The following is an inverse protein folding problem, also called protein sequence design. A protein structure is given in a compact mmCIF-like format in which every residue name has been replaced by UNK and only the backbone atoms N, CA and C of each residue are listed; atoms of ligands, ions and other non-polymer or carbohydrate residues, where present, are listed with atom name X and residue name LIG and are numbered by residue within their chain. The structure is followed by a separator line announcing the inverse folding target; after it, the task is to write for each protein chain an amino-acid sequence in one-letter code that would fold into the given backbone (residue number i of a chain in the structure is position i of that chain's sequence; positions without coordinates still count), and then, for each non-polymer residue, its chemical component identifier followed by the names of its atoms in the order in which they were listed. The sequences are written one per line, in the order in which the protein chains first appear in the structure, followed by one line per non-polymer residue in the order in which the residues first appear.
data_IF_332863091641
#
_entry.id   IF_332863091641
#
_cell.length_a   1.000
_cell.length_b   1.000
_cell.length_c   1.000
_cell.angle_alpha   90.00
_cell.angle_beta   90.00
_cell.angle_gamma   90.00
#
_symmetry.space_group_name_H-M   'P 1'
#
loop_
_entity.id
_entity.type
_entity.pdbx_description
1 polymer ?
#
# COMPACT_ATOMS: atom_id res chain seq x y z
N UNK A 1 8.20 -12.67 -17.03
CA UNK A 1 7.12 -11.96 -16.80
C UNK A 1 7.05 -12.04 -15.59
N UNK A 2 6.15 -10.91 -15.10
CA UNK A 2 6.15 -10.50 -13.46
C UNK A 2 5.41 -11.58 -13.08
N UNK A 3 5.67 -11.71 -11.61
CA UNK A 3 4.60 -12.65 -10.69
C UNK A 3 4.51 -12.06 -9.11
N UNK A 4 3.79 -12.20 -8.99
CA UNK A 4 3.18 -11.85 -7.41
C UNK A 4 3.64 -10.16 -7.35
N UNK A 5 4.47 -9.66 -6.98
CA UNK A 5 4.75 -8.07 -6.55
C UNK A 5 4.53 -7.04 -7.91
N UNK A 6 3.58 -5.80 -8.07
CA UNK A 6 3.97 -5.13 -9.54
C UNK A 6 4.96 -3.99 -9.19
N UNK A 7 5.28 -3.40 -10.02
CA UNK A 7 6.49 -2.61 -9.72
C UNK A 7 6.06 -1.44 -9.98
N UNK A 8 6.04 -0.48 -9.21
CA UNK A 8 5.36 0.98 -8.78
C UNK A 8 5.99 1.97 -8.75
N UNK A 9 7.47 1.76 -9.23
CA UNK A 9 8.50 2.54 -8.88
C UNK A 9 8.56 3.73 -9.60
N UNK A 10 7.69 3.75 -10.81
CA UNK A 10 6.65 5.30 -11.55
C UNK A 10 5.80 6.18 -10.80
N UNK A 11 5.28 5.32 -9.59
CA UNK A 11 4.49 6.15 -8.89
C UNK A 11 5.26 7.05 -7.72
N UNK A 12 6.27 6.60 -7.43
CA UNK A 12 7.39 6.98 -6.40
C UNK A 12 7.80 8.54 -6.63
N UNK A 13 6.89 9.62 -6.89
CA UNK A 13 7.18 11.02 -6.67
C UNK A 13 7.16 11.75 -5.77
N UNK A 14 7.99 12.62 -5.02
CA UNK A 14 7.41 12.83 -4.20
C UNK A 14 6.27 13.86 -3.55
N UNK A 15 4.95 13.79 -3.10
CA UNK A 15 3.77 14.57 -3.23
C UNK A 15 2.51 13.91 -3.28
N UNK A 16 2.93 12.67 -4.17
CA UNK A 16 1.99 11.65 -4.84
C UNK A 16 0.96 11.03 -3.95
N UNK A 17 -0.19 11.48 -4.51
CA UNK A 17 -1.00 10.63 -3.24
C UNK A 17 -1.43 9.21 -4.02
N UNK A 18 -1.31 8.24 -3.22
CA UNK A 18 -1.65 7.16 -3.80
C UNK A 18 -2.86 5.99 -2.81
N UNK A 19 -3.37 5.94 -3.85
CA UNK A 19 -4.90 5.56 -3.33
C UNK A 19 -5.00 3.57 -3.39
N UNK A 20 -4.93 3.24 -2.24
CA UNK A 20 -4.96 1.66 -2.43
C UNK A 20 -6.10 1.09 -1.79
N UNK A 21 -6.89 -0.15 -2.14
CA UNK A 21 -7.58 -0.79 -1.24
C UNK A 21 -6.92 -2.25 -0.59
N UNK A 22 -7.19 -1.83 0.91
CA UNK A 22 -6.70 -3.12 1.39
C UNK A 22 -7.66 -4.51 2.05
N UNK A 23 -7.32 -5.59 1.51
CA UNK A 23 -8.25 -6.81 2.33
C UNK A 23 -7.43 -7.02 3.12
N UNK A 24 -7.18 -7.05 4.36
CA UNK A 24 -6.77 -7.84 5.52
C UNK A 24 -7.51 -9.03 5.70
N UNK A 25 -6.82 -10.13 6.45
CA UNK A 25 -7.06 -11.23 7.13
C UNK A 25 -6.94 -12.35 5.70
N UNK A 26 -6.06 -12.00 4.95
CA UNK A 26 -5.71 -12.57 3.46
C UNK A 26 -4.82 -13.98 4.18
N UNK A 27 -5.16 -14.94 3.27
CA UNK A 27 -4.13 -16.29 3.22
C UNK A 27 -2.88 -16.35 2.81
N UNK A 28 -2.60 -15.33 1.92
CA UNK A 28 -1.17 -14.88 1.44
C UNK A 28 -1.06 -13.21 1.44
N UNK A 29 -0.17 -12.78 1.49
CA UNK A 29 -0.07 -11.07 1.01
C UNK A 29 0.08 -10.88 -0.33
N UNK A 30 -0.02 -10.04 -0.59
CA UNK A 30 0.49 -9.42 -2.27
C UNK A 30 -0.07 -8.30 -2.27
N UNK A 31 0.22 -7.72 -3.63
CA UNK A 31 -0.20 -6.32 -4.35
C UNK A 31 -0.19 -6.78 -5.82
N UNK A 32 -1.28 -5.89 -5.89
CA UNK A 32 -1.64 -5.80 -7.68
C UNK A 32 -2.22 -4.78 -7.99
N UNK A 33 -2.46 -4.70 -9.33
CA UNK A 33 -3.29 -3.25 -10.16
C UNK A 33 -3.80 -4.20 -10.95
N UNK A 34 -5.22 -3.82 -10.92
CA UNK A 34 -6.00 -3.85 -11.44
C UNK A 34 -7.27 -3.46 -12.26
N UNK A 35 -7.42 -2.88 -13.01
CA UNK A 35 -8.09 -1.46 -13.75
C UNK A 35 -7.74 -0.73 -12.88
N UNK A 36 -6.51 -0.19 -12.76
CA UNK A 36 -6.46 1.42 -12.17
C UNK A 36 -6.48 1.29 -10.85
N UNK A 37 -6.94 0.46 -10.16
CA UNK A 37 -6.88 0.47 -8.48
C UNK A 37 -5.64 -0.77 -7.74
N UNK A 38 -5.09 0.32 -7.27
CA UNK A 38 -3.94 -0.95 -6.38
C UNK A 38 -4.33 -1.96 -4.98
N UNK A 39 -4.65 -2.97 -5.55
CA UNK A 39 -4.78 -3.78 -3.71
C UNK A 39 -3.67 -4.55 -3.42
N UNK A 40 -3.78 -4.24 -2.32
CA UNK A 40 -3.21 -4.87 -1.07
C UNK A 40 -3.62 -5.94 -0.19
N UNK A 41 -3.26 -7.12 -0.38
CA UNK A 41 -3.78 -8.47 0.58
C UNK A 41 -2.41 -8.36 1.72
N UNK A 42 -3.27 -8.11 2.66
CA UNK A 42 -2.40 -8.62 4.01
C UNK A 42 -3.08 -9.25 4.72
N UNK A 43 -1.90 -10.08 5.50
CA UNK A 43 -2.45 -11.21 6.38
C UNK A 43 -2.96 -11.34 7.60
N UNK A 44 -2.25 -9.70 8.14
CA UNK A 44 -3.05 -9.49 9.78
C UNK A 44 -4.35 -9.25 9.51
N UNK A 45 -5.03 -8.91 11.01
CA UNK A 45 -6.50 -8.96 11.20
C UNK A 45 -6.45 -7.61 11.43
N UNK A 46 -7.54 -6.51 10.61
CA UNK A 46 -7.85 -5.51 10.95
C UNK A 46 -7.76 -4.59 12.03
N UNK A 47 -7.12 -4.78 13.18
CA UNK A 47 -7.23 -4.02 14.52
C UNK A 47 -6.20 -3.30 14.55
N UNK A 48 -5.65 -2.60 15.16
CA UNK A 48 -4.87 -1.29 15.69
C UNK A 48 -3.80 -0.71 14.80
N UNK A 49 -4.47 -0.65 13.96
CA UNK A 49 -3.50 0.12 12.79
C UNK A 49 -2.36 -1.66 11.89
N UNK A 50 -2.82 -2.24 12.24
CA UNK A 50 -1.91 -3.75 11.89
C UNK A 50 -2.27 -3.59 10.25
N UNK A 51 -3.21 -3.48 9.74
CA UNK A 51 -3.63 -3.65 8.30
C UNK A 51 -2.77 -2.51 7.59
N UNK A 52 -3.20 -1.15 8.21
CA UNK A 52 -2.42 -0.03 7.61
C UNK A 52 -1.08 -0.21 7.86
N UNK A 53 -0.33 -0.53 8.97
CA UNK A 53 1.40 -0.81 8.49
C UNK A 53 1.52 -1.76 7.45
N UNK A 54 0.87 -2.98 7.27
CA UNK A 54 1.34 -3.91 6.49
C UNK A 54 1.16 -3.29 5.16
N UNK A 55 0.02 -2.61 5.02
CA UNK A 55 -0.02 -1.85 3.71
C UNK A 55 0.81 -1.20 3.42
N UNK A 56 1.18 -0.44 4.24
CA UNK A 56 2.04 0.66 4.02
C UNK A 56 3.52 0.31 3.40
N UNK A 57 3.82 -0.90 4.22
CA UNK A 57 5.40 -1.49 4.03
C UNK A 57 5.24 -2.49 2.82
N UNK A 58 3.95 -3.05 2.30
CA UNK A 58 4.04 -3.42 0.79
C UNK A 58 4.19 -2.80 0.10
N UNK A 59 3.43 -1.12 0.03
CA UNK A 59 3.29 -0.05 -0.64
C UNK A 59 4.78 0.12 -1.37
N UNK A 60 5.44 1.00 0.21
CA UNK A 60 7.09 0.98 0.19
C UNK A 60 7.67 0.05 -0.79
N UNK A 61 7.64 -1.30 -0.75
CA UNK A 61 8.39 -2.03 -1.11
C UNK A 61 7.66 -2.03 -2.55
N UNK A 62 7.17 -1.61 -3.02
CA UNK A 62 7.04 -1.67 -4.70
C UNK A 62 6.78 -0.42 -5.33
N UNK A 63 7.01 0.76 -4.33
CA UNK A 63 7.47 2.07 -4.78
C UNK A 63 8.86 1.66 -4.79
N UNK A 64 9.67 1.75 -4.20
CA UNK A 64 11.32 1.20 -4.30
C UNK A 64 11.61 2.50 -2.91
N UNK A 65 10.92 2.87 -1.88
CA UNK A 65 10.55 3.81 -1.13
C UNK A 65 11.12 3.31 0.68
N UNK A 66 11.57 4.00 1.12
CA UNK A 66 11.29 3.66 2.58
C UNK A 66 10.35 3.79 3.27
N UNK A 67 9.23 2.87 3.73
CA UNK A 67 8.26 3.03 4.48
C UNK A 67 7.70 4.32 5.40
N UNK A 68 8.84 4.58 6.40
CA UNK A 68 8.71 6.30 6.41
C UNK A 68 8.29 7.69 5.93
N UNK A 69 8.60 7.01 4.60
CA UNK A 69 8.12 8.25 3.57
C UNK A 69 6.86 8.42 3.00
N UNK A 70 6.55 7.44 3.36
CA UNK A 70 4.51 7.21 3.59
C UNK A 70 3.68 7.93 4.30
N UNK A 71 2.49 8.59 4.72
CA UNK A 71 2.23 8.84 5.34
C UNK A 71 0.46 8.58 5.12
N UNK A 72 -0.38 8.12 5.85
CA UNK A 72 -1.94 7.98 5.32
C UNK A 72 -2.44 9.20 5.81
N UNK A 73 -2.98 9.42 4.76
CA UNK A 73 -3.49 10.70 4.96
C UNK A 73 -5.56 10.94 4.54
N UNK A 74 -5.24 9.50 4.49
CA UNK A 74 -7.46 9.09 4.99
C UNK A 74 -7.51 7.62 4.40
N UNK A 75 -9.01 7.14 5.16
CA UNK A 75 -9.39 5.66 4.95
C UNK A 75 -8.34 4.92 6.51
N UNK A 76 -8.04 5.98 7.40
CA UNK A 76 -7.72 5.14 9.07
C UNK A 76 -8.40 3.76 9.00
N UNK A 77 -9.18 3.68 8.98
CA UNK A 77 -10.33 3.01 9.51
C UNK A 77 -11.27 2.25 8.27
N UNK A 78 -10.90 2.64 6.97
CA UNK A 78 -11.33 2.43 5.87
C UNK A 78 -10.11 1.17 5.04
N UNK A 79 -11.18 0.03 4.26
CA UNK A 79 -10.59 -0.72 3.41
C UNK A 79 -9.37 0.40 2.11
N UNK A 80 -10.51 1.47 1.91
CA UNK A 80 -9.85 2.54 0.85
C UNK A 80 -8.81 3.59 1.65
N UNK A 81 -7.97 3.52 1.23
CA UNK A 81 -6.57 4.23 1.95
C UNK A 81 -6.10 4.89 0.79
N UNK A 82 -5.73 6.18 1.66
CA UNK A 82 -4.83 7.07 0.82
C UNK A 82 -3.34 7.49 1.49
N UNK A 83 -2.28 6.92 0.70
CA UNK A 83 -0.96 7.04 1.57
C UNK A 83 -0.26 8.35 0.63
N UNK A 84 0.49 9.35 1.30
CA UNK A 84 1.07 10.28 0.45
C UNK A 84 2.71 10.01 0.37
N UNK A 85 3.24 10.26 -0.69
CA UNK A 85 4.71 9.75 -0.44
C UNK A 85 5.33 11.13 -0.20
N UNK A 86 6.50 11.42 1.50
CA UNK A 86 6.69 12.81 1.61
C UNK A 86 8.45 12.74 0.58
N UNK A 87 8.66 13.83 0.71
CA UNK A 87 10.07 13.95 0.52
C UNK A 87 11.41 13.49 1.41
N UNK A 88 12.25 12.70 1.18
CA UNK A 88 13.24 12.63 1.97
C UNK A 88 13.43 13.32 2.83
#
# INVERSE_FOLDING_TARGET
MTQGMADLTHLATPGAEIAVRVTPNARRPGLEVTGGTIRIAVTVIPEDGRATEAARDALAKALGVAKTRLTLIRGAKSRDKVFRLDSP
#
